data_IF_152269812610
#
_entry.id   IF_152269812610
#
_cell.length_a   1.000
_cell.length_b   1.000
_cell.length_c   1.000
_cell.angle_alpha   90.00
_cell.angle_beta   90.00
_cell.angle_gamma   90.00
#
_symmetry.space_group_name_H-M   'P 1'
#
loop_
_entity.id
_entity.type
_entity.pdbx_description
1 polymer ?
#
# COMPACT_ATOMS: atom_id res chain seq x y z
N UNK A 1 9.03 -1.12 -13.74
CA UNK A 1 9.85 -1.89 -13.76
C UNK A 1 9.03 -3.52 -13.81
N UNK A 2 9.03 -4.20 -14.48
CA UNK A 2 8.29 -5.52 -14.72
C UNK A 2 9.48 -6.46 -14.56
N UNK A 3 9.02 -7.13 -13.48
CA UNK A 3 10.26 -8.17 -12.97
C UNK A 3 8.69 -9.54 -13.19
N UNK A 4 9.05 -10.22 -14.27
CA UNK A 4 8.39 -11.88 -14.69
C UNK A 4 7.02 -11.80 -15.14
N UNK A 5 6.06 -11.33 -15.74
CA UNK A 5 5.24 -11.24 -16.56
C UNK A 5 4.16 -11.33 -15.76
N UNK A 6 4.01 -11.67 -14.94
CA UNK A 6 3.00 -11.63 -13.73
C UNK A 6 2.74 -9.72 -13.54
N UNK A 7 1.64 -9.09 -14.14
CA UNK A 7 1.30 -7.80 -13.76
C UNK A 7 1.00 -7.97 -12.56
N UNK A 8 2.46 -7.28 -11.95
CA UNK A 8 2.61 -6.98 -10.18
C UNK A 8 1.64 -6.14 -9.65
N UNK A 9 0.22 -6.47 -9.59
CA UNK A 9 -1.03 -5.51 -9.28
C UNK A 9 -0.28 -4.89 -8.03
N UNK A 10 0.50 -3.60 -7.88
CA UNK A 10 1.57 -3.03 -6.99
C UNK A 10 0.88 -2.28 -5.55
N UNK A 11 0.61 -3.46 -4.48
CA UNK A 11 0.04 -3.03 -3.88
C UNK A 11 1.36 -2.17 -2.54
N UNK A 12 0.51 -0.76 -2.32
CA UNK A 12 1.41 -0.01 -1.49
C UNK A 12 1.78 -0.75 -0.25
N UNK A 13 3.23 -1.02 0.54
CA UNK A 13 3.15 -1.72 1.31
C UNK A 13 3.10 0.04 2.49
N UNK A 14 2.02 -0.90 3.35
CA UNK A 14 1.77 -0.36 4.60
C UNK A 14 1.54 -1.15 5.46
N UNK A 15 2.30 -0.50 6.34
CA UNK A 15 2.68 -1.75 8.37
C UNK A 15 1.37 -0.52 9.05
N UNK A 16 1.17 -1.03 10.32
CA UNK A 16 0.02 -0.15 11.49
C UNK A 16 1.44 -0.67 12.08
N UNK A 17 1.62 1.19 12.85
CA UNK A 17 1.97 1.21 13.88
C UNK A 17 1.57 2.27 14.86
N UNK A 18 1.42 2.20 16.48
CA UNK A 18 0.72 2.96 17.42
C UNK A 18 -0.68 3.33 16.88
N UNK A 19 -1.90 2.37 15.83
CA UNK A 19 -2.78 2.61 15.35
C UNK A 19 -2.87 3.99 14.41
N UNK A 20 -1.88 3.76 13.48
CA UNK A 20 -1.38 4.66 12.31
C UNK A 20 -0.69 3.64 11.18
N UNK A 21 -1.20 4.21 9.68
CA UNK A 21 -0.79 3.77 9.09
C UNK A 21 0.42 3.83 8.19
N UNK A 22 1.73 3.59 7.85
CA UNK A 22 2.81 4.32 7.17
C UNK A 22 2.64 3.20 6.21
N UNK A 23 3.78 4.05 5.06
CA UNK A 23 4.46 3.25 4.04
C UNK A 23 5.68 3.18 4.46
N UNK A 24 6.56 1.96 3.64
CA UNK A 24 8.36 2.13 3.76
C UNK A 24 8.64 3.42 3.24
N UNK A 25 9.72 3.80 3.72
CA UNK A 25 10.50 4.96 3.74
C UNK A 25 11.36 4.87 2.12
N UNK A 26 11.73 3.44 2.10
CA UNK A 26 12.24 3.35 0.52
C UNK A 26 11.29 3.04 -0.91
N UNK A 27 10.47 2.88 -0.27
CA UNK A 27 9.25 2.89 -1.42
C UNK A 27 8.59 4.21 -1.58
N UNK A 28 8.44 4.95 -0.57
CA UNK A 28 8.31 6.17 -0.79
C UNK A 28 8.94 7.16 -1.56
N UNK A 29 10.08 7.11 -1.02
CA UNK A 29 11.59 7.69 -1.93
C UNK A 29 11.99 7.65 -3.34
N UNK A 30 11.14 5.90 -3.80
CA UNK A 30 11.57 5.71 -5.14
C UNK A 30 10.30 6.08 -5.55
N UNK A 31 9.48 6.05 -5.00
CA UNK A 31 7.58 6.60 -5.98
C UNK A 31 8.19 8.36 -5.80
N UNK A 32 8.80 8.79 -5.50
CA UNK A 32 8.89 10.01 -5.82
C UNK A 32 10.41 10.53 -6.76
N UNK A 33 11.16 9.30 -7.20
CA UNK A 33 12.46 9.28 -8.15
C UNK A 33 13.56 9.86 -6.83
N UNK A 34 13.49 9.30 -6.01
CA UNK A 34 14.78 9.43 -4.79
C UNK A 34 15.15 8.16 -4.43
N UNK A 35 16.41 7.82 -3.62
CA UNK A 35 16.39 7.10 -2.83
C UNK A 35 17.41 7.22 -1.49
N UNK A 36 16.71 6.81 -0.51
CA UNK A 36 16.57 7.42 0.71
C UNK A 36 17.85 6.62 1.79
N UNK A 37 18.39 6.66 1.96
CA UNK A 37 19.22 5.97 3.27
C UNK A 37 18.99 6.46 4.51
N UNK A 38 19.81 5.63 6.04
CA UNK A 38 19.84 5.94 7.21
C UNK A 38 21.07 5.82 7.45
N UNK A 39 21.49 7.09 8.18
CA UNK A 39 22.39 7.26 8.83
C UNK A 39 22.78 7.09 10.12
N UNK A 40 23.35 6.02 10.50
CA UNK A 40 23.66 6.00 12.58
C UNK A 40 24.15 6.67 13.12
N UNK A 41 25.27 7.30 12.57
CA UNK A 41 25.92 8.16 13.44
C UNK A 41 25.21 9.54 13.68
N UNK A 42 24.52 9.83 12.88
CA UNK A 42 23.81 11.13 12.74
C UNK A 42 22.19 10.45 12.97
N UNK A 43 21.74 9.80 13.20
CA UNK A 43 19.98 9.83 13.42
C UNK A 43 19.44 10.43 12.88
N UNK A 44 20.02 10.09 10.85
CA UNK A 44 19.20 11.21 10.25
C UNK A 44 19.48 10.46 8.85
N UNK A 45 18.02 10.61 7.84
CA UNK A 45 17.87 10.49 6.46
C UNK A 45 18.52 11.07 5.64
N UNK A 46 19.00 10.37 4.61
CA UNK A 46 19.42 11.01 3.31
C UNK A 46 18.81 10.81 2.29
N UNK A 47 17.84 11.99 1.59
CA UNK A 47 17.76 11.19 0.11
C UNK A 47 18.00 12.06 -0.71
N UNK A 48 18.52 11.21 -1.52
CA UNK A 48 19.12 11.51 -2.96
C UNK A 48 18.48 11.64 -4.55
N UNK A 49 18.29 12.59 -5.27
CA UNK A 49 17.51 12.45 -6.68
C UNK A 49 18.22 11.48 -6.86
N UNK A 50 17.59 10.28 -7.40
CA UNK A 50 18.33 8.92 -8.61
C UNK A 50 18.11 10.13 -9.80
N UNK A 51 19.73 10.14 -9.92
CA UNK A 51 19.81 10.98 -11.28
C UNK A 51 19.91 9.18 -12.40
N UNK A 52 18.98 9.23 -13.13
CA UNK A 52 18.06 8.21 -13.89
C UNK A 52 19.32 7.88 -15.42
N UNK A 53 20.54 8.11 -14.69
CA UNK A 53 22.02 8.28 -16.02
C UNK A 53 22.69 6.78 -15.44
N UNK A 54 22.03 6.23 -14.62
CA UNK A 54 22.85 4.53 -14.07
C UNK A 54 21.71 3.18 -14.35
N UNK A 55 21.05 3.65 -15.20
CA UNK A 55 19.96 2.16 -16.36
C UNK A 55 21.24 2.09 -17.78
N UNK A 56 22.23 2.46 -17.91
CA UNK A 56 22.66 2.19 -19.11
C UNK A 56 24.18 1.41 -18.88
N UNK A 57 24.57 1.20 -17.60
CA UNK A 57 26.12 0.73 -17.16
C UNK A 57 26.26 -0.25 -16.23
N UNK A 58 25.17 -0.92 -15.90
CA UNK A 58 25.28 -2.38 -15.24
C UNK A 58 24.88 -3.90 -15.85
N UNK A 59 24.48 -3.99 -16.95
CA UNK A 59 23.96 -4.83 -17.65
C UNK A 59 25.38 -5.49 -18.40
N UNK A 60 26.82 -5.08 -18.07
CA UNK A 60 28.10 -5.60 -19.19
C UNK A 60 29.05 -5.81 -18.29
N UNK A 61 28.65 -6.23 -16.68
CA UNK A 61 30.01 -6.85 -16.03
C UNK A 61 29.87 -8.07 -15.41
N UNK A 62 28.76 -8.73 -15.81
CA UNK A 62 28.40 -10.50 -15.08
C UNK A 62 28.20 -11.55 -16.13
N UNK A 63 29.18 -11.25 -17.31
CA UNK A 63 29.52 -12.65 -18.00
C UNK A 63 30.96 -13.32 -17.05
N UNK A 64 30.71 -14.32 -17.15
CA UNK A 64 31.83 -15.14 -16.47
C UNK A 64 32.76 -15.02 -15.14
N UNK A 65 32.28 -15.72 -14.18
CA UNK A 65 33.12 -16.81 -13.56
C UNK A 65 31.97 -17.59 -12.99
N UNK A 66 32.60 -19.31 -13.39
CA UNK A 66 32.08 -20.52 -13.19
C UNK A 66 32.13 -20.70 -11.86
N UNK A 67 31.03 -21.48 -11.35
CA UNK A 67 31.35 -22.66 -10.25
C UNK A 67 31.82 -22.20 -8.83
N UNK A 68 30.62 -22.43 -7.86
CA UNK A 68 30.58 -23.39 -6.80
C UNK A 68 29.20 -23.81 -6.46
N UNK A 69 28.52 -25.06 -6.70
CA UNK A 69 27.26 -25.66 -6.25
C UNK A 69 27.23 -25.34 -4.84
N UNK A 70 27.27 -24.70 -3.29
CA UNK A 70 27.20 -25.14 -2.48
C UNK A 70 25.29 -25.51 -2.54
N UNK A 71 25.15 -26.76 -2.32
CA UNK A 71 23.73 -27.63 -1.58
C UNK A 71 23.35 -26.58 -0.40
N UNK A 72 22.54 -25.85 -0.67
CA UNK A 72 21.47 -25.17 0.07
C UNK A 72 20.09 -25.55 0.46
N UNK A 73 20.37 -26.32 1.56
CA UNK A 73 19.21 -27.46 2.53
C UNK A 73 18.53 -26.61 2.47
N UNK A 74 17.33 -27.08 1.32
CA UNK A 74 15.73 -26.74 1.11
C UNK A 74 15.26 -26.59 2.76
N UNK A 75 14.98 -26.13 3.70
CA UNK A 75 14.31 -25.53 4.68
C UNK A 75 13.51 -25.63 4.05
N UNK A 76 12.23 -26.73 3.27
CA UNK A 76 11.04 -26.21 3.15
C UNK A 76 10.10 -25.47 4.43
N UNK A 77 10.36 -23.69 4.10
CA UNK A 77 9.67 -23.30 5.23
C UNK A 77 8.76 -23.12 4.72
N UNK A 78 7.21 -24.10 5.27
CA UNK A 78 6.23 -23.75 4.81
C UNK A 78 5.91 -22.39 4.74
N UNK A 79 5.70 -21.55 3.46
CA UNK A 79 5.03 -20.36 3.27
C UNK A 79 3.78 -20.73 3.71
N UNK A 80 3.23 -20.01 4.88
CA UNK A 80 2.15 -19.84 5.35
C UNK A 80 1.20 -18.79 4.51
N UNK A 81 0.45 -19.81 3.52
CA UNK A 81 -0.39 -18.68 2.58
C UNK A 81 -1.16 -18.07 3.49
N UNK A 82 -1.55 -16.48 3.23
CA UNK A 82 -1.86 -15.17 3.81
C UNK A 82 -3.86 -15.91 3.93
N UNK A 83 -4.16 -16.23 4.63
CA UNK A 83 -5.57 -16.62 5.10
C UNK A 83 -6.75 -15.79 5.18
N UNK A 84 -7.08 -15.84 3.90
CA UNK A 84 -8.17 -14.50 4.11
C UNK A 84 -9.63 -14.77 5.08
N UNK A 85 -9.64 -14.07 5.67
CA UNK A 85 -10.99 -14.53 6.87
C UNK A 85 -11.97 -13.90 6.85
N UNK A 86 -12.42 -12.33 5.67
CA UNK A 86 -13.21 -11.64 5.51
C UNK A 86 -12.80 -11.43 3.76
N UNK A 87 -14.00 -11.19 2.73
CA UNK A 87 -14.03 -10.49 1.73
C UNK A 87 -15.53 -10.40 1.05
N UNK A 88 -15.27 -9.04 0.69
CA UNK A 88 -16.28 -8.41 0.25
C UNK A 88 -15.68 -7.22 -1.42
N UNK A 89 -17.09 -7.61 -1.91
CA UNK A 89 -16.93 -6.84 -3.01
C UNK A 89 -17.51 -5.65 -3.45
N UNK A 90 -17.66 -4.28 -3.91
CA UNK A 90 -18.28 -3.68 -4.32
C UNK A 90 -17.71 -2.00 -4.62
N UNK A 91 -18.57 -0.92 -4.50
CA UNK A 91 -17.74 0.09 -5.32
C UNK A 91 -17.27 0.71 -4.16
N UNK A 92 -16.86 1.73 -4.21
CA UNK A 92 -15.60 2.53 -3.52
C UNK A 92 -15.76 3.90 -3.84
N UNK A 93 -15.96 4.97 -2.75
CA UNK A 93 -15.73 6.30 -3.47
C UNK A 93 -14.68 6.96 -2.32
N UNK A 94 -14.12 8.21 -2.50
CA UNK A 94 -13.38 8.84 -1.72
C UNK A 94 -13.98 9.95 -1.00
N UNK A 95 -13.45 10.39 0.52
CA UNK A 95 -13.67 11.68 0.52
C UNK A 95 -12.42 12.40 1.12
N UNK A 96 -12.03 13.84 0.93
CA UNK A 96 -10.97 14.82 1.03
C UNK A 96 -11.43 16.29 1.51
N UNK A 97 -10.38 17.07 1.11
CA UNK A 97 -10.61 18.23 1.65
C UNK A 97 -11.41 18.74 2.58
N UNK A 98 -12.81 19.14 2.37
CA UNK A 98 -14.07 19.47 3.28
C UNK A 98 -14.10 19.01 4.28
N UNK A 99 -13.49 17.57 4.64
CA UNK A 99 -13.69 16.76 5.27
C UNK A 99 -12.78 16.91 6.43
N UNK A 100 -11.38 16.78 5.95
CA UNK A 100 -10.09 17.08 6.74
C UNK A 100 -9.86 18.09 8.00
N UNK A 101 -9.88 17.27 9.05
CA UNK A 101 -9.98 17.91 10.50
C UNK A 101 -10.78 17.75 11.32
N UNK A 102 -11.91 17.26 10.67
CA UNK A 102 -13.52 16.72 11.42
C UNK A 102 -12.97 15.23 11.92
N UNK A 103 -14.13 15.15 12.74
CA UNK A 103 -14.33 14.38 13.99
C UNK A 103 -14.86 12.86 13.13
N UNK A 104 -14.19 11.95 13.25
CA UNK A 104 -14.86 10.78 12.60
C UNK A 104 -15.51 10.41 13.66
N UNK A 105 -16.17 8.91 13.07
CA UNK A 105 -16.80 8.07 13.89
C UNK A 105 -16.30 7.37 15.29
N UNK A 106 -14.86 6.98 14.76
CA UNK A 106 -13.99 6.67 15.90
C UNK A 106 -13.71 7.62 17.11
N UNK A 107 -13.57 8.75 16.59
CA UNK A 107 -13.11 10.03 17.50
C UNK A 107 -12.32 10.82 17.22
N UNK A 108 -11.33 10.19 15.99
CA UNK A 108 -9.86 10.51 16.00
C UNK A 108 -10.16 11.78 14.73
N UNK A 109 -9.39 12.70 14.61
CA UNK A 109 -9.14 13.54 13.50
C UNK A 109 -9.17 13.28 12.09
N UNK A 110 -9.86 13.53 10.85
CA UNK A 110 -10.03 12.87 10.07
C UNK A 110 -8.50 13.73 9.03
N UNK A 111 -7.63 12.63 8.37
CA UNK A 111 -6.18 13.28 7.91
C UNK A 111 -6.39 12.53 6.58
N UNK A 112 -6.72 13.58 5.55
CA UNK A 112 -6.82 13.20 3.73
C UNK A 112 -5.38 12.02 3.54
N UNK A 113 -4.45 12.43 4.29
CA UNK A 113 -3.03 12.02 3.81
C UNK A 113 -2.72 10.77 4.51
N UNK A 114 -3.71 10.42 5.57
CA UNK A 114 -3.54 8.97 5.73
C UNK A 114 -3.91 7.95 5.04
N UNK A 115 -3.72 6.41 5.69
CA UNK A 115 -4.24 5.41 4.52
C UNK A 115 -5.47 5.56 5.77
N UNK A 116 -6.38 5.64 5.59
CA UNK A 116 -8.07 5.57 6.57
C UNK A 116 -9.25 5.04 5.66
N UNK A 117 -10.21 4.58 6.04
CA UNK A 117 -11.31 4.54 5.26
C UNK A 117 -12.32 4.00 6.56
N UNK A 118 -13.68 4.64 6.01
CA UNK A 118 -15.11 5.10 6.53
C UNK A 118 -15.94 2.96 6.41
N UNK A 119 -16.07 2.33 7.17
CA UNK A 119 -17.16 1.21 6.67
C UNK A 119 -18.18 1.03 7.35
N UNK A 120 -19.42 0.49 7.09
CA UNK A 120 -20.38 0.21 7.56
C UNK A 120 -20.43 -0.40 8.97
N UNK A 121 -19.89 -1.63 8.94
CA UNK A 121 -20.03 -2.31 10.41
C UNK A 121 -18.78 -3.17 10.58
N UNK A 122 -17.82 -2.37 9.72
CA UNK A 122 -16.32 -3.47 10.38
C UNK A 122 -16.02 -2.42 11.81
N UNK A 123 -14.96 -3.58 12.41
CA UNK A 123 -14.45 -2.57 14.06
C UNK A 123 -13.82 -1.70 13.50
N UNK A 124 -13.53 -0.40 14.39
CA UNK A 124 -12.62 0.37 14.04
C UNK A 124 -11.12 -0.67 14.60
N UNK A 125 -10.20 0.01 14.14
CA UNK A 125 -8.65 -0.36 14.23
C UNK A 125 -8.75 -1.63 13.00
N UNK A 126 -9.61 -2.10 12.10
CA UNK A 126 -9.76 -3.20 11.16
C UNK A 126 -8.50 -2.92 10.04
N UNK A 127 -7.66 -3.70 9.75
CA UNK A 127 -7.18 -3.17 8.57
C UNK A 127 -7.75 -3.99 7.64
N UNK A 128 -8.07 -3.48 5.77
CA UNK A 128 -8.59 -3.65 4.84
C UNK A 128 -7.66 -3.73 4.19
N UNK A 129 -7.30 -4.97 3.21
CA UNK A 129 -6.44 -4.94 1.91
C UNK A 129 -7.83 -4.66 1.02
N UNK A 130 -7.81 -3.15 0.31
CA UNK A 130 -8.45 -2.90 -0.86
C UNK A 130 -7.63 -3.12 -2.30
N UNK A 131 -8.14 -3.45 -3.42
CA UNK A 131 -7.65 -4.08 -4.47
C UNK A 131 -8.92 -2.98 -5.21
N UNK A 132 -8.06 -2.30 -6.22
CA UNK A 132 -9.25 -1.78 -7.43
C UNK A 132 -9.20 -2.78 -8.32
N UNK A 133 -10.25 -2.89 -8.90
CA UNK A 133 -10.55 -3.98 -9.64
C UNK A 133 -10.44 -3.55 -10.98
N UNK A 134 -10.03 -2.26 -11.96
CA UNK A 134 -10.08 -1.58 -12.43
C UNK A 134 -8.41 -1.45 -12.97
N UNK A 135 -7.67 -1.01 -11.78
CA UNK A 135 -6.42 -0.62 -11.91
C UNK A 135 -5.30 -2.21 -11.72
N UNK A 136 -5.96 -3.13 -10.81
CA UNK A 136 -5.12 -3.85 -10.29
C UNK A 136 -4.42 -3.74 -9.30
N UNK A 137 -3.87 -2.06 -8.56
CA UNK A 137 -3.79 -1.92 -7.35
C UNK A 137 -4.00 -1.94 -6.34
N UNK A 138 -3.37 -2.00 -5.15
CA UNK A 138 -3.73 -2.36 -3.85
C UNK A 138 -3.41 -1.30 -2.67
N UNK A 139 -3.89 -1.19 -2.01
CA UNK A 139 -3.46 -0.79 -0.47
C UNK A 139 -3.71 -1.58 1.29
N UNK A 140 -3.56 -1.35 1.98
CA UNK A 140 -4.54 -2.03 3.39
C UNK A 140 -4.26 -0.64 3.65
N UNK A 141 -5.48 -0.07 4.22
CA UNK A 141 -6.03 0.68 4.76
C UNK A 141 -6.59 0.30 5.98
N UNK A 142 -6.79 1.84 7.46
CA UNK A 142 -7.02 1.06 8.67
C UNK A 142 -8.88 1.76 8.49
N UNK A 143 -9.53 1.14 9.07
CA UNK A 143 -11.05 1.50 9.53
C UNK A 143 -11.26 2.57 10.64
N UNK A 144 -11.58 3.56 10.48
CA UNK A 144 -11.86 5.10 11.60
C UNK A 144 -12.99 5.44 11.49
N UNK A 145 -13.83 5.02 9.97
CA UNK A 145 -14.68 6.05 10.37
C UNK A 145 -16.42 5.12 9.64
N UNK A 146 -17.57 5.68 10.19
CA UNK A 146 -18.74 5.30 9.25
C UNK A 146 -18.93 5.81 8.05
N UNK A 147 -19.96 4.49 7.59
CA UNK A 147 -20.41 5.02 6.01
C UNK A 147 -19.99 4.07 5.17
N UNK A 148 -20.16 4.13 3.76
CA UNK A 148 -20.77 5.38 2.69
C UNK A 148 -22.15 4.49 3.34
N UNK A 149 -23.77 5.91 3.68
CA UNK A 149 -24.80 5.10 3.63
C UNK A 149 -25.64 5.06 2.43
N UNK A 150 -24.75 5.36 1.55
CA UNK A 150 -25.45 5.18 0.05
C UNK A 150 -25.27 3.48 0.03
N UNK A 151 -26.47 2.97 -0.60
CA UNK A 151 -26.76 1.95 -0.63
C UNK A 151 -25.48 0.80 -1.29
N UNK A 152 -25.49 1.48 -2.65
CA UNK A 152 -24.23 0.82 -3.95
C UNK A 152 -22.84 0.88 -3.36
N UNK A 153 -21.93 1.57 -1.97
CA UNK A 153 -21.11 1.43 -2.10
C UNK A 153 -20.36 0.94 -0.95
N UNK A 154 -19.65 0.55 -1.23
CA UNK A 154 -19.48 -0.58 0.24
C UNK A 154 -18.03 0.21 1.20
N UNK A 155 -16.84 1.03 0.71
CA UNK A 155 -16.17 1.69 1.14
C UNK A 155 -15.76 2.54 0.82
N UNK A 156 -15.67 3.62 1.92
CA UNK A 156 -15.31 5.59 1.21
C UNK A 156 -13.61 5.40 2.39
N UNK A 157 -13.13 5.64 0.75
CA UNK A 157 -11.47 5.70 1.11
C UNK A 157 -10.84 7.03 1.48
N UNK A 158 -9.79 7.42 2.35
CA UNK A 158 -9.42 8.92 2.23
C UNK A 158 -8.61 9.12 1.06
N UNK A 159 -8.23 10.71 0.51
CA UNK A 159 -7.89 10.79 -0.34
C UNK A 159 -6.42 9.99 -0.71
N UNK A 160 -5.34 9.64 0.25
CA UNK A 160 -4.60 9.11 0.24
C UNK A 160 -4.40 7.74 -0.50
N UNK A 161 -5.38 7.02 0.33
CA UNK A 161 -5.63 5.58 -0.39
C UNK A 161 -6.49 5.56 -1.42
N UNK A 162 -7.37 6.31 -1.82
CA UNK A 162 -8.14 6.39 -3.26
C UNK A 162 -7.06 6.91 -4.41
N UNK A 163 -5.92 7.58 -3.95
CA UNK A 163 -4.61 7.76 -5.11
C UNK A 163 -3.96 6.86 -5.35
N UNK A 164 -3.60 5.52 -4.63
CA UNK A 164 -2.75 4.93 -4.29
C UNK A 164 -3.27 3.56 -5.09
N UNK A 165 -4.72 3.34 -5.37
CA UNK A 165 -5.21 2.43 -5.57
C UNK A 165 -6.06 3.12 -7.51
N UNK A 166 -5.70 4.06 -7.68
CA UNK A 166 -5.90 4.84 -8.68
C UNK A 166 -7.67 5.36 -8.90
N UNK A 167 -8.06 5.66 -7.58
CA UNK A 167 -9.88 5.65 -7.74
C UNK A 167 -9.74 7.24 -7.79
N UNK A 168 -9.11 8.30 -7.21
CA UNK A 168 -8.86 9.76 -6.95
C UNK A 168 -9.65 10.28 -8.52
N UNK A 169 -9.03 9.98 -9.48
CA UNK A 169 -9.54 10.93 -10.34
C UNK A 169 -10.81 10.27 -11.31
N UNK A 170 -11.17 9.03 -10.47
CA UNK A 170 -12.46 8.26 -11.57
C UNK A 170 -14.06 8.92 -10.06
N UNK A 171 -12.95 9.01 -9.22
CA UNK A 171 -14.23 9.40 -8.41
C UNK A 171 -15.08 8.53 -7.53
N UNK A 172 -15.55 7.28 -8.43
CA UNK A 172 -15.93 5.86 -7.84
C UNK A 172 -15.61 4.69 -8.73
N UNK A 173 -15.50 3.63 -8.53
CA UNK A 173 -14.71 2.33 -8.72
C UNK A 173 -14.82 0.94 -8.16
N UNK A 174 -15.27 -0.26 -8.76
CA UNK A 174 -14.85 -1.49 -8.11
C UNK A 174 -14.34 -1.71 -7.25
N UNK A 175 -14.30 -2.51 -6.08
CA UNK A 175 -12.55 -2.74 -4.95
C UNK A 175 -13.06 -4.23 -4.86
N UNK A 176 -12.12 -4.99 -4.02
CA UNK A 176 -12.19 -6.19 -3.61
C UNK A 176 -11.53 -5.49 -2.03
N UNK A 177 -12.23 -6.07 -1.37
CA UNK A 177 -11.89 -5.81 0.54
C UNK A 177 -11.76 -7.23 0.70
N UNK A 178 -10.19 -7.19 1.30
CA UNK A 178 -9.99 -8.25 1.96
C UNK A 178 -9.21 -8.45 3.38
N UNK A 179 -9.62 -9.01 4.74
CA UNK A 179 -8.85 -9.25 5.88
C UNK A 179 -8.13 -10.62 5.57
N UNK A 180 -7.09 -10.41 6.63
CA UNK A 180 -5.80 -11.54 5.89
C UNK A 180 -5.50 -11.68 7.72
N UNK A 181 -5.25 -12.97 7.82
CA UNK A 181 -4.64 -13.46 9.07
C UNK A 181 -3.46 -13.93 8.98
#
# INVERSE_FOLDING_TARGET
>A
MTINGINQKTCVPTKLVDGKMYIDLEFAASSLGYEATWVENTNTIIATKSDASIAQLENFKRAQACTEEKEDKVIEKTVLEPKVIYHETGTASWYGGSHHGGCTSSGERFNQYEYTAAHKTLPFGTVVKVTSLNTGKCVNVRINDRGPFSRNRVIDLSMASAEAIGLKSAGLGPVKLEIIE
#
